data_IF_912299761751
#
_entry.id   IF_912299761751
#
_cell.length_a   1.000
_cell.length_b   1.000
_cell.length_c   1.000
_cell.angle_alpha   90.00
_cell.angle_beta   90.00
_cell.angle_gamma   90.00
#
_symmetry.space_group_name_H-M   'P 1'
#
loop_
_entity.id
_entity.type
_entity.pdbx_description
1 polymer ?
#
# COMPACT_ATOMS: atom_id res chain seq x y z
N UNK A 1 -8.00 -19.49 9.93
CA UNK A 1 -7.51 -18.15 10.98
C UNK A 1 -6.69 -17.29 9.84
N UNK A 2 -7.29 -15.56 10.08
CA UNK A 2 -7.44 -15.31 9.35
C UNK A 2 -5.51 -14.47 9.18
N UNK A 3 -5.03 -14.43 7.95
CA UNK A 3 -3.88 -13.85 7.85
C UNK A 3 -3.36 -13.05 6.92
N UNK A 4 -2.53 -12.34 7.43
CA UNK A 4 -2.59 -10.82 6.41
C UNK A 4 -0.79 -10.50 6.01
N UNK A 5 -0.80 -9.85 5.37
CA UNK A 5 0.76 -9.76 4.20
C UNK A 5 0.81 -8.49 5.31
N UNK A 6 1.77 -7.83 5.69
CA UNK A 6 1.96 -6.47 6.20
C UNK A 6 2.83 -5.65 5.02
N UNK A 7 2.62 -4.74 4.26
CA UNK A 7 3.36 -4.54 3.26
C UNK A 7 4.30 -3.12 4.24
N UNK A 8 5.45 -3.49 4.20
CA UNK A 8 5.98 -2.60 5.21
C UNK A 8 7.02 -0.73 4.24
N UNK A 9 7.19 -1.48 3.22
CA UNK A 9 8.45 -0.61 2.10
C UNK A 9 7.94 -0.83 0.64
N UNK A 10 7.84 -0.22 0.17
CA UNK A 10 7.31 0.20 -1.38
C UNK A 10 7.61 1.87 -1.94
N UNK A 11 8.80 1.34 -2.79
CA UNK A 11 9.41 2.46 -3.39
C UNK A 11 10.33 2.30 -4.80
N UNK A 12 9.24 3.92 -5.60
CA UNK A 12 9.93 3.61 -6.67
C UNK A 12 10.68 4.76 -6.75
N UNK A 13 11.97 4.86 -7.37
CA UNK A 13 12.73 5.79 -7.95
C UNK A 13 11.89 7.10 -8.14
N UNK A 14 12.66 8.35 -7.61
CA UNK A 14 11.93 9.62 -7.79
C UNK A 14 11.87 10.33 -9.42
N UNK A 15 12.82 9.95 -10.03
CA UNK A 15 13.01 9.92 -11.37
C UNK A 15 12.30 9.41 -12.42
N UNK A 16 11.65 7.99 -11.64
CA UNK A 16 10.65 6.97 -12.13
C UNK A 16 9.40 6.95 -11.90
N UNK A 17 8.67 7.75 -10.94
CA UNK A 17 7.33 8.27 -10.44
C UNK A 17 6.50 8.39 -11.54
N UNK A 18 5.38 8.53 -11.38
CA UNK A 18 4.48 8.60 -12.36
C UNK A 18 4.09 7.76 -13.57
N UNK A 19 5.33 6.87 -14.18
CA UNK A 19 5.26 5.76 -14.76
C UNK A 19 4.27 4.74 -14.75
N UNK A 20 3.50 4.96 -13.84
CA UNK A 20 2.76 3.43 -13.51
C UNK A 20 3.69 2.25 -12.45
N UNK A 21 4.52 2.24 -12.15
CA UNK A 21 6.11 1.38 -11.75
C UNK A 21 5.40 0.98 -10.63
N UNK A 22 4.94 2.29 -9.40
CA UNK A 22 4.29 1.67 -8.34
C UNK A 22 3.06 0.53 -8.61
N UNK A 23 2.45 0.75 -9.38
CA UNK A 23 1.38 -0.13 -9.47
C UNK A 23 0.98 -1.32 -10.27
N UNK A 24 2.69 -1.61 -10.99
CA UNK A 24 2.84 -2.80 -11.63
C UNK A 24 3.32 -3.56 -10.42
N UNK A 25 4.46 -2.89 -9.50
CA UNK A 25 5.02 -3.37 -7.97
C UNK A 25 3.81 -4.17 -7.32
N UNK A 26 2.98 -3.25 -6.94
CA UNK A 26 1.54 -3.63 -5.97
C UNK A 26 0.50 -4.97 -6.34
N UNK A 27 0.73 -4.60 -7.78
CA UNK A 27 -0.11 -5.81 -8.75
C UNK A 27 0.73 -7.22 -8.18
N UNK A 28 1.91 -7.25 -8.58
CA UNK A 28 3.01 -8.52 -8.55
C UNK A 28 2.70 -8.70 -6.75
N UNK A 29 2.55 -7.80 -5.68
CA UNK A 29 2.24 -8.41 -4.63
C UNK A 29 1.05 -8.74 -4.69
N UNK A 30 -0.20 -8.25 -4.93
CA UNK A 30 -1.25 -8.77 -4.73
C UNK A 30 -1.92 -10.25 -5.01
N UNK A 31 -1.14 -10.27 -6.19
CA UNK A 31 -0.82 -11.59 -7.02
C UNK A 31 -0.09 -12.90 -6.05
N UNK A 32 1.14 -12.80 -5.60
CA UNK A 32 1.60 -13.45 -4.76
C UNK A 32 1.09 -14.02 -3.49
N UNK A 33 -0.12 -12.57 -2.80
CA UNK A 33 -0.55 -12.94 -1.35
C UNK A 33 -2.05 -13.34 -1.96
N UNK A 34 -2.67 -14.15 -2.98
CA UNK A 34 -3.55 -14.44 -3.84
C UNK A 34 -3.07 -16.04 -3.69
N UNK A 35 -1.97 -16.07 -4.25
CA UNK A 35 -1.76 -17.27 -4.39
C UNK A 35 -1.14 -18.13 -3.15
N UNK A 36 -0.69 -16.95 -2.30
CA UNK A 36 -0.03 -17.95 -0.40
C UNK A 36 -1.29 -17.92 0.34
N UNK A 37 -2.58 -17.59 -0.79
CA UNK A 37 -3.57 -17.54 0.37
C UNK A 37 -4.01 -16.62 1.61
N UNK A 38 -3.38 -15.16 1.85
CA UNK A 38 -3.55 -14.43 2.61
C UNK A 38 -5.03 -13.71 2.70
N UNK A 39 -5.62 -13.27 3.72
CA UNK A 39 -6.68 -13.28 3.71
C UNK A 39 -6.82 -11.98 2.89
N UNK A 40 -5.79 -10.95 3.33
CA UNK A 40 -5.71 -9.40 3.79
C UNK A 40 -4.22 -8.86 3.62
N UNK A 41 -4.41 -7.83 2.81
CA UNK A 41 -2.59 -6.63 2.99
C UNK A 41 -3.18 -5.61 3.65
N UNK A 42 -2.13 -5.33 4.24
CA UNK A 42 -1.79 -4.23 5.04
C UNK A 42 -0.82 -3.13 5.10
N UNK A 43 -1.55 -1.91 5.31
CA UNK A 43 0.39 -1.21 5.21
C UNK A 43 -0.19 -0.22 6.01
N UNK A 44 0.43 0.82 6.08
CA UNK A 44 0.64 2.36 6.65
C UNK A 44 1.00 3.21 5.64
N UNK A 45 0.35 4.34 5.68
CA UNK A 45 0.83 5.43 4.67
C UNK A 45 0.35 6.96 5.55
N UNK A 46 1.55 7.71 5.37
CA UNK A 46 1.23 8.65 5.73
C UNK A 46 0.84 9.82 5.40
N UNK A 47 -0.63 10.49 6.03
CA UNK A 47 -1.65 11.26 5.16
C UNK A 47 -1.58 12.49 4.49
N UNK A 48 0.03 12.94 4.52
CA UNK A 48 0.34 14.26 3.55
C UNK A 48 0.75 13.17 1.94
N UNK A 49 0.88 11.83 2.20
CA UNK A 49 1.17 11.23 0.42
C UNK A 49 0.24 10.94 -0.35
N UNK A 50 -0.04 11.79 -0.54
CA UNK A 50 -1.71 11.92 -1.86
C UNK A 50 -1.69 10.67 -2.88
N UNK A 51 -0.47 10.89 -3.74
CA UNK A 51 0.30 10.00 -4.63
C UNK A 51 0.10 8.79 -4.40
N UNK A 52 0.43 8.12 -2.70
CA UNK A 52 0.76 7.15 -2.14
C UNK A 52 -1.14 6.30 -1.98
N UNK A 53 -1.66 7.34 -1.75
CA UNK A 53 -3.08 6.76 -1.34
C UNK A 53 -4.02 6.79 -2.20
N UNK A 54 -3.97 7.54 -2.78
CA UNK A 54 -4.41 7.38 -4.37
C UNK A 54 -4.07 6.14 -4.81
N UNK A 55 -3.07 5.44 -5.46
CA UNK A 55 -2.46 4.20 -5.34
C UNK A 55 -3.21 3.10 -5.07
N UNK A 56 -3.41 3.14 -3.58
CA UNK A 56 -3.92 2.27 -2.58
C UNK A 56 -5.66 2.16 -2.74
N UNK A 57 -5.91 3.12 -2.77
CA UNK A 57 -7.39 2.84 -2.96
C UNK A 57 -7.63 2.95 -4.33
N UNK A 58 -7.46 3.19 -6.02
CA UNK A 58 -7.28 2.86 -7.21
C UNK A 58 -6.99 0.78 -7.14
N UNK A 59 -6.08 0.38 -5.85
CA UNK A 59 -5.74 -0.56 -6.03
C UNK A 59 -7.07 -1.42 -5.05
N UNK A 60 -8.01 -1.07 -4.46
CA UNK A 60 -9.00 -1.53 -3.69
C UNK A 60 -8.38 -2.00 -2.00
N UNK A 61 -7.48 -0.98 -1.62
CA UNK A 61 -7.35 -0.71 -0.58
C UNK A 61 -8.48 0.30 0.57
N UNK A 62 -9.20 -0.13 1.51
CA UNK A 62 -9.73 1.02 2.46
C UNK A 62 -8.82 1.22 3.64
N UNK A 63 -9.61 2.33 4.21
CA UNK A 63 -8.79 3.33 5.20
C UNK A 63 -9.15 2.25 6.74
N UNK A 64 -8.41 1.44 7.24
CA UNK A 64 -8.54 0.54 8.61
C UNK A 64 -9.08 1.77 9.91
N UNK A 65 -7.73 2.40 10.00
CA UNK A 65 -7.00 3.11 10.89
C UNK A 65 -6.71 4.30 10.84
N UNK A 66 -6.32 5.85 11.84
CA UNK A 66 -6.06 6.93 11.65
C UNK A 66 -5.23 7.05 12.77
N UNK A 67 -3.92 7.28 12.47
CA UNK A 67 -2.98 7.88 13.76
C UNK A 67 -3.67 8.99 13.43
N UNK A 68 -3.83 10.16 14.88
CA UNK A 68 -3.11 11.70 14.84
C UNK A 68 -1.89 12.32 15.90
N UNK A 69 -1.69 13.14 15.65
CA UNK A 69 -0.56 13.72 16.07
C UNK A 69 -0.67 15.39 16.60
N UNK A 70 0.20 15.10 17.73
CA UNK A 70 -0.20 16.70 18.09
C UNK A 70 1.40 17.31 18.62
N UNK A 71 2.14 18.27 17.88
CA UNK A 71 3.32 18.75 17.88
C UNK A 71 2.60 19.71 18.94
N UNK A 72 4.09 19.64 19.85
CA UNK A 72 4.12 20.63 21.28
C UNK A 72 5.15 21.44 21.08
#
# INVERSE_FOLDING_TARGET
KRTFFFLDNIVVRKDRQGSGLGSQLLDRIITECRERKYSDIMLNVYSFNAGAIALYEKKGFTQLSRDYILEL
#
